data_IF_921228941338
#
_entry.id   IF_921228941338
#
_cell.length_a   1.000
_cell.length_b   1.000
_cell.length_c   1.000
_cell.angle_alpha   90.00
_cell.angle_beta   90.00
_cell.angle_gamma   90.00
#
_symmetry.space_group_name_H-M   'P 1'
#
loop_
_entity.id
_entity.type
_entity.pdbx_description
1 polymer ?
#
# COMPACT_ATOMS: atom_id res chain seq x y z
N UNK A 1 9.42 10.46 16.45
CA UNK A 1 8.82 10.59 15.39
C UNK A 1 8.19 9.38 14.32
N UNK A 2 9.71 8.58 14.46
CA UNK A 2 10.33 7.53 13.37
C UNK A 2 8.68 5.68 13.77
N UNK A 3 8.30 5.84 15.04
CA UNK A 3 7.36 4.84 15.65
C UNK A 3 6.25 5.39 14.88
N UNK A 4 5.90 6.41 14.87
CA UNK A 4 4.62 6.71 14.48
C UNK A 4 4.15 6.11 13.20
N UNK A 5 5.52 6.93 11.99
CA UNK A 5 5.76 6.67 10.67
C UNK A 5 5.56 5.27 10.44
N UNK A 6 6.44 4.19 11.01
CA UNK A 6 5.86 2.89 11.10
C UNK A 6 4.93 2.24 10.98
N UNK A 7 4.54 3.06 12.52
CA UNK A 7 3.11 2.03 12.56
C UNK A 7 1.81 2.83 11.43
N UNK A 8 1.94 4.17 11.00
CA UNK A 8 1.60 4.63 9.80
C UNK A 8 1.46 4.13 8.83
N UNK A 9 2.37 3.65 7.88
CA UNK A 9 2.81 2.78 6.97
C UNK A 9 2.30 1.24 7.08
N UNK A 10 2.61 0.35 8.41
CA UNK A 10 2.12 -0.80 8.09
C UNK A 10 0.40 -0.69 8.08
N UNK A 11 -0.43 0.27 9.10
CA UNK A 11 -1.52 0.40 8.43
C UNK A 11 -2.25 0.71 7.28
N UNK A 12 -1.55 2.17 6.33
CA UNK A 12 -2.13 2.46 5.38
C UNK A 12 -1.72 0.93 4.01
N UNK A 13 -0.68 1.10 4.12
CA UNK A 13 -0.70 -0.41 2.86
C UNK A 13 -1.08 -1.91 3.46
N UNK A 14 -0.70 -2.20 4.85
CA UNK A 14 -1.59 -3.32 4.63
C UNK A 14 -3.10 -3.60 4.95
N UNK A 15 -3.90 -2.15 4.89
CA UNK A 15 -5.30 -1.86 4.34
C UNK A 15 -5.52 -2.02 3.27
N UNK A 16 -4.60 -1.50 2.56
CA UNK A 16 -4.34 -0.91 0.75
C UNK A 16 -4.16 -2.29 0.08
N UNK A 17 -3.23 -3.02 1.05
CA UNK A 17 -3.08 -4.61 0.13
C UNK A 17 -4.28 -5.22 0.20
N UNK A 18 -5.07 -5.44 1.77
CA UNK A 18 -5.86 -5.85 1.37
C UNK A 18 -7.24 -5.25 0.55
N UNK A 19 -7.37 -4.19 0.76
CA UNK A 19 -8.36 -3.95 -0.25
C UNK A 19 -8.33 -4.43 -1.93
N UNK A 20 -6.49 -4.18 -2.35
CA UNK A 20 -6.73 -4.84 -4.08
C UNK A 20 -7.30 -6.32 -3.86
N UNK A 21 -6.38 -7.19 -2.64
CA UNK A 21 -6.73 -8.23 -2.60
C UNK A 21 -8.27 -9.02 -2.71
N UNK A 22 -8.94 -8.18 -2.36
CA UNK A 22 -10.77 -8.26 -2.00
C UNK A 22 -11.28 -7.80 -3.35
N UNK A 23 -10.58 -7.23 -3.87
CA UNK A 23 -11.12 -6.15 -4.95
C UNK A 23 -12.30 -4.85 -3.98
N UNK A 24 -11.93 -4.61 -3.22
CA UNK A 24 -12.52 -3.77 -2.28
C UNK A 24 -11.95 -2.04 -1.97
N UNK A 25 -11.38 -1.68 -2.92
CA UNK A 25 -10.45 -0.23 -3.25
C UNK A 25 -12.09 0.80 -3.58
N UNK A 26 -11.49 1.75 -2.69
CA UNK A 26 -12.68 2.24 -2.67
C UNK A 26 -12.53 3.62 -3.83
N UNK A 27 -13.64 3.17 -5.11
CA UNK A 27 -13.79 4.19 -6.28
C UNK A 27 -13.54 5.16 -6.08
N UNK A 28 -13.23 6.04 -6.42
CA UNK A 28 -12.91 7.80 -6.23
C UNK A 28 -12.03 8.29 -6.41
N UNK A 29 -12.17 9.36 -7.72
CA UNK A 29 -10.49 9.98 -8.36
C UNK A 29 -9.84 10.48 -6.89
N UNK A 30 -9.77 10.36 -5.76
CA UNK A 30 -9.36 10.77 -4.72
C UNK A 30 -9.14 12.61 -5.10
N UNK A 31 -9.68 13.18 -5.99
CA UNK A 31 -9.21 15.06 -6.18
C UNK A 31 -7.43 14.87 -6.84
N UNK A 32 -7.10 13.76 -6.53
CA UNK A 32 -5.72 13.95 -6.90
C UNK A 32 -4.91 13.28 -7.74
N UNK A 33 -4.05 14.09 -8.29
CA UNK A 33 -2.73 13.11 -9.29
C UNK A 33 -2.30 12.01 -8.75
N UNK A 34 -1.62 11.82 -7.21
CA UNK A 34 -0.93 10.92 -6.63
C UNK A 34 -2.04 9.93 -6.08
N UNK A 35 -3.69 10.19 -5.61
CA UNK A 35 -4.57 9.00 -5.59
C UNK A 35 -4.70 8.12 -7.17
N UNK A 36 -4.67 9.02 -7.98
CA UNK A 36 -4.96 8.38 -9.94
C UNK A 36 -3.72 7.15 -10.00
N UNK A 37 -2.60 7.78 -9.41
CA UNK A 37 -1.03 7.48 -9.72
C UNK A 37 -0.96 5.97 -9.00
N UNK A 38 -1.23 5.97 -7.35
CA UNK A 38 -1.46 4.90 -6.94
C UNK A 38 -2.29 3.85 -7.52
N UNK A 39 -3.68 4.44 -7.58
CA UNK A 39 -4.70 3.54 -8.55
C UNK A 39 -4.31 2.75 -9.74
N UNK A 40 -3.62 3.45 -10.52
CA UNK A 40 -3.07 2.75 -11.73
C UNK A 40 -1.96 1.52 -11.54
N UNK A 41 -1.28 1.76 -10.45
CA UNK A 41 0.16 1.01 -9.60
C UNK A 41 -1.09 -0.46 -9.62
N UNK A 42 -1.58 -0.09 -8.58
CA UNK A 42 -2.77 -1.06 -8.17
C UNK A 42 -3.39 -1.82 -9.37
N UNK A 43 -4.00 -1.21 -10.51
CA UNK A 43 -4.13 -1.84 -11.39
C UNK A 43 -3.70 -2.58 -12.23
N UNK A 44 -2.15 -2.00 -12.79
CA UNK A 44 -1.04 -2.40 -13.34
C UNK A 44 -0.99 -3.76 -12.52
N UNK A 45 -0.36 -4.28 -11.52
CA UNK A 45 0.23 -4.95 -10.31
C UNK A 45 -1.04 -6.09 -10.74
N UNK A 46 -1.96 -6.12 -10.03
CA UNK A 46 -3.27 -6.87 -10.24
C UNK A 46 -3.51 -7.42 -11.63
N UNK A 47 -3.38 -6.99 -12.56
CA UNK A 47 -3.48 -7.17 -14.47
C UNK A 47 -2.35 -8.12 -14.43
N UNK A 48 -1.04 -7.96 -13.86
CA UNK A 48 0.06 -8.74 -14.36
C UNK A 48 0.47 -9.61 -13.57
N UNK A 49 -0.31 -9.85 -12.28
CA UNK A 49 0.21 -11.06 -11.19
C UNK A 49 -1.22 -11.28 -10.64
N UNK A 50 -2.51 -10.85 -11.07
CA UNK A 50 -3.46 -10.92 -9.89
C UNK A 50 -3.56 -10.28 -8.70
N UNK A 51 -5.04 -10.31 -8.25
CA UNK A 51 -5.24 -9.16 -7.02
C UNK A 51 -4.43 -10.08 -5.86
N UNK A 52 -4.57 -11.27 -5.87
CA UNK A 52 -4.23 -11.82 -4.24
C UNK A 52 -2.32 -11.20 -3.96
N UNK A 53 -2.16 -11.42 -5.11
CA UNK A 53 -0.45 -11.47 -4.75
C UNK A 53 -0.23 -9.89 -5.06
N UNK A 54 -0.53 -9.19 -5.79
CA UNK A 54 -0.46 -7.99 -6.10
C UNK A 54 -1.01 -6.87 -4.69
N UNK A 55 -2.03 -7.68 -4.20
CA UNK A 55 -2.44 -6.97 -2.61
C UNK A 55 -1.17 -7.69 -1.18
N UNK A 56 -0.72 -9.01 -1.99
CA UNK A 56 0.33 -9.01 -0.51
C UNK A 56 1.51 -8.66 -0.93
N UNK A 57 1.79 -8.01 -2.46
CA UNK A 57 3.33 -7.21 -2.36
C UNK A 57 2.99 -6.03 -2.16
N UNK A 58 1.93 -5.47 -1.78
CA UNK A 58 1.75 -3.87 -1.60
C UNK A 58 1.36 -4.01 -0.05
N UNK A 59 1.19 -4.95 0.80
CA UNK A 59 1.58 -4.97 1.97
C UNK A 59 2.48 -5.37 2.44
N UNK A 60 3.46 -5.94 1.71
CA UNK A 60 4.96 -6.19 1.70
C UNK A 60 6.14 -5.15 1.96
N UNK A 61 5.85 -4.50 0.81
CA UNK A 61 5.99 -3.36 0.74
C UNK A 61 6.05 -1.93 1.81
N UNK A 62 4.75 -2.09 2.35
CA UNK A 62 4.62 -1.42 3.80
C UNK A 62 5.17 -1.94 4.82
N UNK A 63 5.61 -3.09 4.79
CA UNK A 63 6.45 -3.77 6.13
C UNK A 63 7.31 -3.38 6.02
N UNK A 64 8.19 -3.10 4.62
CA UNK A 64 9.90 -2.80 4.53
C UNK A 64 9.73 -1.36 4.87
N UNK A 65 9.40 -0.44 4.54
CA UNK A 65 8.82 0.97 4.65
C UNK A 65 8.96 1.61 6.46
N UNK A 66 8.24 0.76 7.38
CA UNK A 66 8.38 0.51 8.27
C UNK A 66 9.45 0.55 9.30
N UNK A 67 9.70 -0.64 8.60
CA UNK A 67 10.96 -1.78 8.68
C UNK A 67 12.21 -0.61 8.98
N UNK A 68 12.40 0.00 7.79
CA UNK A 68 13.14 1.53 7.10
C UNK A 68 13.29 2.62 8.53
N UNK A 69 12.02 3.00 8.74
CA UNK A 69 12.10 4.21 9.71
C UNK A 69 12.44 3.05 11.06
N UNK A 70 11.47 2.08 11.51
CA UNK A 70 12.04 1.60 12.97
C UNK A 70 14.01 1.85 13.11
N UNK A 71 14.51 1.34 11.55
CA UNK A 71 15.84 1.06 11.58
C UNK A 71 16.85 2.69 11.72
N UNK A 72 15.83 3.83 11.08
CA UNK A 72 16.49 4.76 11.06
C UNK A 72 16.30 5.88 11.79
N UNK A 73 15.36 5.22 12.87
CA UNK A 73 15.25 5.88 14.04
C UNK A 73 16.75 5.38 15.24
N UNK A 74 17.28 4.30 15.09
CA UNK A 74 18.54 4.38 16.12
C UNK A 74 19.39 5.29 15.65
#
# INVERSE_FOLDING_TARGET
>A
MHYVQAVISLGLFGWFGYAVAFDAVPGGDGGSSKTRALQSVADTLTYQMGAAPAGAAIAGAGVLLAAYFLARGR
#
